data_IF_076248329162
#
_entry.id   IF_076248329162
#
_cell.length_a   1.000
_cell.length_b   1.000
_cell.length_c   1.000
_cell.angle_alpha   90.00
_cell.angle_beta   90.00
_cell.angle_gamma   90.00
#
_symmetry.space_group_name_H-M   'P 1'
#
loop_
_entity.id
_entity.type
_entity.pdbx_description
1 polymer ?
#
# COMPACT_ATOMS: atom_id res chain seq x y z
N UNK A 1 -28.93 -2.55 5.38
CA UNK A 1 -28.20 -2.12 6.59
C UNK A 1 -26.69 -1.58 6.72
N UNK A 2 -26.71 -0.56 7.42
CA UNK A 2 -25.31 0.29 7.30
C UNK A 2 -24.41 -0.82 7.33
N UNK A 3 -22.91 -0.69 7.27
CA UNK A 3 -21.88 -1.21 7.15
C UNK A 3 -21.32 -1.19 8.06
N UNK A 4 -20.69 -2.22 9.25
CA UNK A 4 -20.37 -2.43 10.47
C UNK A 4 -19.14 -1.34 10.18
N UNK A 5 -18.64 -0.35 10.56
CA UNK A 5 -17.16 0.84 10.81
C UNK A 5 -16.52 0.96 12.31
N UNK A 6 -17.32 0.70 13.39
CA UNK A 6 -16.81 0.60 14.64
C UNK A 6 -16.30 -1.14 14.71
N UNK A 7 -15.10 -1.45 14.03
CA UNK A 7 -14.67 -2.46 14.49
C UNK A 7 -14.07 -3.34 15.48
N UNK A 8 -14.11 -3.96 15.79
CA UNK A 8 -13.64 -4.74 17.02
C UNK A 8 -12.86 -6.23 16.91
N UNK A 9 -12.90 -6.59 16.21
CA UNK A 9 -12.56 -8.09 15.12
C UNK A 9 -11.75 -7.90 13.61
N UNK A 10 -10.61 -8.04 13.48
CA UNK A 10 -10.50 -7.86 11.88
C UNK A 10 -9.38 -9.50 11.56
N UNK A 11 -10.43 -9.88 10.48
CA UNK A 11 -9.91 -11.02 9.49
C UNK A 11 -8.83 -10.65 8.72
N UNK A 12 -7.39 -11.44 9.00
CA UNK A 12 -6.32 -11.44 7.64
C UNK A 12 -6.88 -12.47 7.17
N UNK A 13 -6.77 -12.55 5.43
CA UNK A 13 -6.69 -13.64 4.65
C UNK A 13 -4.89 -13.58 3.88
N UNK A 14 -4.44 -14.53 4.20
CA UNK A 14 -2.98 -14.31 3.62
C UNK A 14 -1.83 -13.36 4.47
N UNK A 15 -0.74 -13.79 4.98
CA UNK A 15 0.12 -13.87 6.52
C UNK A 15 1.39 -13.22 5.58
N UNK A 16 1.57 -13.34 4.72
CA UNK A 16 3.26 -12.81 3.52
C UNK A 16 2.88 -11.53 4.17
N UNK A 17 3.53 -10.87 3.00
CA UNK A 17 4.38 -9.49 3.65
C UNK A 17 3.42 -7.93 4.10
N UNK A 18 2.49 -8.04 2.98
CA UNK A 18 1.16 -7.33 2.81
C UNK A 18 0.36 -7.28 4.33
N UNK A 19 -0.19 -8.95 4.55
CA UNK A 19 -0.99 -9.11 5.02
C UNK A 19 -0.13 -9.16 6.46
N UNK A 20 0.83 -9.83 6.96
CA UNK A 20 1.50 -9.45 8.24
C UNK A 20 1.47 -7.71 8.80
N UNK A 21 2.00 -6.66 7.49
CA UNK A 21 1.75 -5.44 7.74
C UNK A 21 0.74 -5.06 8.21
N UNK A 22 -0.50 -5.10 7.76
CA UNK A 22 -1.95 -5.09 8.01
C UNK A 22 -2.40 -5.94 9.42
N UNK A 23 -2.05 -6.86 9.75
CA UNK A 23 -2.29 -7.98 11.37
C UNK A 23 -0.95 -6.81 12.29
N UNK A 24 -0.02 -6.64 12.01
CA UNK A 24 0.51 -5.42 12.61
C UNK A 24 -0.04 -4.16 12.98
N UNK A 25 -0.40 -3.57 12.15
CA UNK A 25 -1.25 -2.23 12.11
C UNK A 25 -2.52 -2.67 13.28
N UNK A 26 -3.38 -3.93 12.53
CA UNK A 26 -4.82 -4.06 13.26
C UNK A 26 -4.46 -4.47 14.61
N UNK A 27 -3.26 -5.13 15.29
CA UNK A 27 -2.79 -5.21 16.64
C UNK A 27 -3.00 -3.83 17.31
N UNK A 28 -2.01 -2.98 16.51
CA UNK A 28 -1.12 -1.77 17.16
C UNK A 28 -2.05 -0.88 17.27
N UNK A 29 -3.60 -0.98 16.98
CA UNK A 29 -4.76 -0.19 17.09
C UNK A 29 -5.43 -0.92 18.24
N UNK A 30 -5.39 -2.20 18.67
CA UNK A 30 -6.13 -2.72 20.02
C UNK A 30 -6.68 -3.15 19.33
N UNK A 31 -7.32 -4.02 17.87
CA UNK A 31 -8.23 -5.03 17.84
C UNK A 31 -7.81 -6.56 18.02
N UNK A 32 -8.77 -7.33 18.09
CA UNK A 32 -8.96 -8.73 18.12
C UNK A 32 -8.39 -8.79 16.92
N UNK A 33 -7.67 -9.84 16.13
CA UNK A 33 -7.10 -10.16 14.97
C UNK A 33 -6.89 -12.09 14.30
N UNK A 34 -7.99 -12.52 13.85
CA UNK A 34 -8.18 -13.58 13.34
C UNK A 34 -7.21 -13.73 11.85
N UNK A 35 -6.54 -14.46 12.25
CA UNK A 35 -5.28 -15.07 11.08
C UNK A 35 -5.64 -16.13 9.94
N UNK A 36 -5.61 -16.22 8.96
CA UNK A 36 -5.57 -17.71 8.04
C UNK A 36 -4.76 -17.61 6.97
N UNK A 37 -4.07 -18.53 6.83
CA UNK A 37 -2.91 -18.63 5.81
C UNK A 37 -2.78 -20.23 5.14
N UNK A 38 -2.95 -20.64 3.87
CA UNK A 38 -2.63 -22.11 3.35
C UNK A 38 -1.20 -22.41 3.86
N UNK A 39 -0.68 -21.94 4.00
CA UNK A 39 0.93 -22.09 3.51
C UNK A 39 1.71 -23.04 4.96
N UNK A 40 2.45 -24.29 4.95
CA UNK A 40 2.44 -24.94 5.89
C UNK A 40 3.92 -24.00 6.36
N UNK A 41 3.11 -23.75 7.96
CA UNK A 41 4.57 -22.86 9.19
C UNK A 41 4.10 -21.35 8.48
N UNK A 42 3.11 -20.95 7.86
CA UNK A 42 2.68 -19.65 7.74
C UNK A 42 2.52 -18.96 9.16
N UNK A 43 1.84 -19.53 10.55
CA UNK A 43 1.83 -18.88 12.02
C UNK A 43 3.10 -18.39 12.55
N UNK A 44 3.60 -19.10 12.45
CA UNK A 44 5.44 -19.17 12.83
C UNK A 44 6.06 -17.95 11.61
N UNK A 45 6.04 -17.82 10.41
CA UNK A 45 6.88 -16.94 9.97
C UNK A 45 5.83 -15.78 10.29
N UNK A 46 4.47 -15.40 10.29
CA UNK A 46 3.52 -14.21 11.03
C UNK A 46 4.37 -13.68 11.87
N UNK A 47 4.37 -14.50 13.09
CA UNK A 47 4.82 -14.11 14.54
C UNK A 47 6.41 -13.58 13.94
N UNK A 48 7.47 -14.07 13.50
CA UNK A 48 8.30 -14.16 13.28
C UNK A 48 8.25 -12.26 12.84
N UNK A 49 7.33 -12.02 11.61
CA UNK A 49 7.50 -11.05 11.05
C UNK A 49 6.98 -9.78 11.92
N UNK A 50 5.93 -9.76 13.13
CA UNK A 50 5.11 -9.13 13.98
C UNK A 50 6.45 -8.74 15.15
N UNK A 51 7.00 -9.72 15.26
CA UNK A 51 7.77 -9.43 16.22
C UNK A 51 9.18 -8.49 15.79
N UNK A 52 9.74 -8.11 14.53
CA UNK A 52 10.61 -7.57 13.79
C UNK A 52 9.49 -6.10 13.68
N UNK A 53 8.25 -6.25 13.42
CA UNK A 53 7.69 -4.75 13.14
C UNK A 53 7.23 -3.83 14.57
N UNK A 54 6.68 -4.65 15.70
CA UNK A 54 6.68 -4.28 16.53
C UNK A 54 7.49 -2.97 17.32
N UNK A 55 8.71 -3.08 17.19
CA UNK A 55 9.50 -1.51 17.54
C UNK A 55 9.26 -0.59 17.19
N UNK A 56 8.57 -0.43 16.09
CA UNK A 56 8.72 0.34 14.85
C UNK A 56 7.24 0.98 15.44
N UNK A 57 6.22 0.20 15.51
CA UNK A 57 4.95 0.27 16.25
C UNK A 57 5.04 1.00 17.71
N UNK A 58 5.49 0.37 17.80
CA UNK A 58 5.70 0.95 19.88
C UNK A 58 6.53 2.15 19.35
N UNK A 59 7.14 2.90 18.92
CA UNK A 59 7.82 3.77 18.48
C UNK A 59 6.46 4.82 18.01
N UNK A 60 5.80 4.42 17.28
CA UNK A 60 4.37 5.63 16.33
C UNK A 60 3.61 5.40 17.74
N UNK A 61 3.52 4.86 18.80
CA UNK A 61 2.31 4.96 19.87
C UNK A 61 1.79 3.98 19.63
N UNK A 62 1.29 2.85 20.62
CA UNK A 62 0.58 1.92 20.23
C UNK A 62 -1.13 2.81 20.97
N UNK A 63 -2.15 2.10 20.40
CA UNK A 63 -3.70 1.99 21.49
C UNK A 63 -3.29 1.06 22.60
N UNK A 64 -4.60 2.06 23.22
CA UNK A 64 -4.82 1.17 24.41
C UNK A 64 -5.06 0.12 24.08
N UNK A 65 -4.71 -1.07 25.13
CA UNK A 65 -5.16 -2.32 24.36
C UNK A 65 -4.05 -3.32 23.70
N UNK A 66 -3.75 -2.97 22.72
CA UNK A 66 -2.15 -3.28 21.89
C UNK A 66 -1.77 -4.45 22.15
N UNK A 67 -1.54 -5.23 21.81
CA UNK A 67 -0.89 -6.52 22.32
C UNK A 67 -0.97 -7.81 20.84
N UNK A 68 0.32 -8.26 20.78
CA UNK A 68 0.28 -9.34 20.06
C UNK A 68 -0.38 -10.91 20.21
N UNK A 69 -0.68 -10.75 21.86
CA UNK A 69 -1.62 -11.92 22.05
C UNK A 69 -2.45 -11.80 21.54
N UNK A 70 -3.41 -10.55 21.19
CA UNK A 70 -4.55 -10.76 20.60
C UNK A 70 -5.10 -11.28 19.04
N UNK A 71 -3.86 -11.78 18.30
CA UNK A 71 -3.28 -13.05 17.48
C UNK A 71 -3.61 -14.30 17.40
N UNK A 72 -4.74 -13.96 16.97
CA UNK A 72 -5.62 -15.77 16.63
C UNK A 72 -5.28 -15.87 15.18
N UNK A 73 -4.94 -17.33 15.24
CA UNK A 73 -4.58 -18.10 14.03
C UNK A 73 -5.44 -19.45 13.89
N UNK A 74 -6.21 -19.34 12.82
CA UNK A 74 -7.09 -20.61 12.47
C UNK A 74 -6.62 -21.37 11.21
N UNK A 75 -7.31 -22.61 10.87
CA UNK A 75 -6.82 -23.29 9.67
C UNK A 75 -8.12 -23.16 8.84
N UNK A 76 -9.33 -22.75 8.76
CA UNK A 76 -10.09 -22.01 7.61
C UNK A 76 -10.77 -21.08 7.35
N UNK A 77 -11.13 -20.56 6.40
CA UNK A 77 -11.50 -19.47 5.47
C UNK A 77 -12.58 -19.26 6.23
N UNK A 78 -13.61 -20.07 6.75
CA UNK A 78 -15.06 -19.85 7.87
C UNK A 78 -14.53 -19.27 8.92
N UNK A 79 -13.72 -20.08 9.41
CA UNK A 79 -13.20 -19.83 11.14
C UNK A 79 -12.80 -18.34 11.03
N UNK A 80 -11.86 -18.00 10.54
CA UNK A 80 -11.32 -16.48 9.94
C UNK A 80 -12.67 -15.19 9.50
N UNK A 81 -13.65 -15.48 8.74
CA UNK A 81 -14.09 -14.64 8.84
C UNK A 81 -15.56 -14.10 9.36
N UNK A 82 -16.24 -15.24 10.16
CA UNK A 82 -17.67 -15.78 10.47
C UNK A 82 -17.69 -14.54 11.48
N UNK A 83 -17.00 -14.15 12.45
CA UNK A 83 -17.28 -13.38 13.66
C UNK A 83 -16.43 -11.70 13.29
N UNK A 84 -15.81 -12.09 12.59
CA UNK A 84 -15.24 -10.56 12.11
C UNK A 84 -15.79 -9.31 11.82
N UNK A 85 -15.63 -8.12 12.05
CA UNK A 85 -16.13 -6.54 11.83
C UNK A 85 -16.04 -6.40 10.43
N UNK A 86 -14.40 -6.94 9.83
CA UNK A 86 -13.79 -5.93 8.62
C UNK A 86 -12.92 -7.22 8.77
N UNK A 87 -12.85 -7.50 7.20
CA UNK A 87 -12.01 -8.54 6.56
C UNK A 87 -11.12 -8.10 5.39
N UNK A 88 -10.07 -8.38 5.39
CA UNK A 88 -8.78 -7.92 4.58
C UNK A 88 -8.03 -9.28 3.96
N UNK A 89 -8.29 -9.03 2.72
CA UNK A 89 -7.38 -10.17 1.88
C UNK A 89 -6.13 -9.65 1.13
N UNK A 90 -4.75 -10.45 1.38
CA UNK A 90 -3.61 -10.12 1.36
C UNK A 90 -2.77 -11.65 0.39
N UNK A 91 -3.84 -12.48 -0.08
CA UNK A 91 -2.81 -13.61 -1.18
C UNK A 91 -2.34 -12.71 -2.33
N UNK A 92 -1.27 -13.68 -3.08
CA UNK A 92 -0.80 -13.69 -4.17
C UNK A 92 -1.81 -12.64 -5.39
N UNK A 93 -0.88 -12.21 -6.67
CA UNK A 93 -1.61 -11.33 -7.17
C UNK A 93 -1.81 -12.39 -8.29
N UNK A 94 -3.10 -13.27 -8.61
CA UNK A 94 -3.39 -14.29 -9.46
C UNK A 94 -5.24 -14.06 -9.23
N UNK A 95 -5.53 -13.70 -10.31
CA UNK A 95 -6.86 -13.62 -11.29
C UNK A 95 -7.85 -14.38 -10.46
N UNK A 96 -7.44 -15.76 -10.89
CA UNK A 96 -8.54 -17.18 -10.47
C UNK A 96 -8.41 -17.23 -9.17
N UNK A 97 -7.49 -17.56 -8.42
CA UNK A 97 -7.13 -17.82 -7.22
C UNK A 97 -7.94 -16.77 -6.06
N UNK A 98 -8.14 -15.16 -6.70
CA UNK A 98 -8.98 -14.35 -5.67
C UNK A 98 -10.32 -14.33 -5.96
N UNK A 99 -10.70 -14.73 -7.14
CA UNK A 99 -12.38 -15.07 -7.63
C UNK A 99 -12.82 -16.63 -6.74
N UNK A 100 -11.90 -17.65 -6.33
CA UNK A 100 -12.05 -18.36 -5.50
C UNK A 100 -12.21 -18.26 -3.84
N UNK A 101 -11.44 -16.92 -3.39
CA UNK A 101 -10.98 -16.73 -2.31
C UNK A 101 -12.13 -15.82 -2.02
N UNK A 102 -12.45 -14.53 -2.65
CA UNK A 102 -13.54 -13.62 -2.55
C UNK A 102 -15.36 -14.44 -2.37
N UNK A 103 -15.24 -15.39 -3.48
CA UNK A 103 -16.31 -16.26 -3.16
C UNK A 103 -16.66 -16.96 -1.90
N UNK A 104 -15.73 -17.76 -1.40
CA UNK A 104 -15.52 -18.33 -0.09
C UNK A 104 -15.90 -17.34 1.38
N UNK A 105 -15.00 -16.41 1.03
CA UNK A 105 -15.11 -15.41 2.12
C UNK A 105 -16.42 -14.84 2.07
N UNK A 106 -17.24 -14.10 1.13
CA UNK A 106 -18.00 -13.41 1.09
C UNK A 106 -19.27 -14.51 1.26
N UNK A 107 -19.19 -15.81 0.90
CA UNK A 107 -20.41 -16.71 1.56
C UNK A 107 -20.56 -17.21 3.11
N UNK A 108 -18.97 -16.69 3.45
CA UNK A 108 -19.52 -17.27 5.01
C UNK A 108 -19.38 -16.30 5.82
N UNK A 109 -18.58 -14.93 5.22
CA UNK A 109 -19.00 -13.80 6.36
C UNK A 109 -20.61 -13.22 6.24
N UNK A 110 -20.48 -12.56 7.17
CA UNK A 110 -21.90 -12.08 7.90
C UNK A 110 -22.60 -11.02 6.65
N UNK A 111 -23.43 -10.48 6.60
CA UNK A 111 -23.89 -9.66 5.33
C UNK A 111 -23.29 -8.42 5.37
N UNK A 112 -23.39 -7.80 6.44
CA UNK A 112 -23.48 -6.22 6.97
C UNK A 112 -21.51 -5.83 7.11
N UNK A 113 -20.87 -7.02 6.61
CA UNK A 113 -19.24 -6.64 7.11
C UNK A 113 -18.92 -6.63 5.43
N UNK A 114 -17.59 -5.30 5.55
CA UNK A 114 -17.25 -5.19 4.16
C UNK A 114 -16.14 -6.28 4.47
N UNK A 115 -15.78 -6.47 3.03
CA UNK A 115 -14.42 -6.94 2.60
C UNK A 115 -13.56 -6.48 1.39
N UNK A 116 -12.39 -6.11 2.07
CA UNK A 116 -11.30 -5.41 1.42
C UNK A 116 -10.20 -6.45 1.13
N UNK A 117 -9.73 -6.40 -0.20
CA UNK A 117 -8.43 -6.60 -0.73
C UNK A 117 -7.22 -5.85 -1.15
N UNK A 118 -5.98 -6.22 -0.84
CA UNK A 118 -4.55 -5.91 -1.03
C UNK A 118 -4.24 -5.88 -2.16
N UNK A 119 -4.68 -6.52 -3.59
CA UNK A 119 -4.38 -6.11 -4.54
C UNK A 119 -3.71 -4.85 -5.12
N UNK A 120 -2.89 -5.05 -6.19
CA UNK A 120 -2.05 -3.85 -6.46
C UNK A 120 -2.72 -3.36 -7.91
N UNK A 121 -3.45 -4.34 -8.41
CA UNK A 121 -3.76 -4.31 -9.96
C UNK A 121 -4.61 -4.64 -10.36
N UNK A 122 -5.51 -5.67 -9.95
CA UNK A 122 -6.32 -6.49 -11.05
C UNK A 122 -7.84 -5.16 -10.72
N UNK A 123 -9.00 -5.60 -11.75
CA UNK A 123 -9.83 -4.84 -11.28
C UNK A 123 -10.94 -5.50 -10.03
N UNK A 124 -11.41 -4.64 -9.59
CA UNK A 124 -12.69 -4.48 -8.33
C UNK A 124 -13.23 -5.49 -9.14
N UNK A 125 -14.29 -5.10 -9.92
CA UNK A 125 -14.89 -5.94 -11.03
C UNK A 125 -14.48 -7.16 -11.62
N UNK A 126 -13.45 -8.07 -11.63
CA UNK A 126 -13.28 -9.09 -11.88
C UNK A 126 -12.80 -9.80 -11.60
N UNK A 127 -12.14 -9.59 -10.12
CA UNK A 127 -11.62 -10.67 -9.14
C UNK A 127 -13.20 -10.73 -7.88
N UNK A 128 -13.92 -9.61 -7.84
CA UNK A 128 -15.28 -9.90 -6.87
C UNK A 128 -16.87 -10.63 -8.10
N UNK A 129 -16.61 -11.00 -9.38
CA UNK A 129 -17.27 -11.45 -9.97
C UNK A 129 -18.24 -12.36 -9.65
N UNK A 130 -17.80 -13.37 -8.93
CA UNK A 130 -18.45 -14.56 -8.20
C UNK A 130 -18.50 -14.12 -6.46
N UNK A 131 -18.21 -12.94 -6.24
CA UNK A 131 -18.60 -12.88 -4.45
C UNK A 131 -19.89 -12.50 -4.02
N UNK A 132 -20.11 -13.29 -3.17
CA UNK A 132 -21.47 -13.23 -2.71
C UNK A 132 -21.58 -12.07 -1.78
N UNK A 133 -23.05 -10.85 -2.33
CA UNK A 133 -22.93 -10.12 -2.44
C UNK A 133 -22.34 -8.67 -2.24
N UNK A 134 -21.36 -8.91 -3.86
CA UNK A 134 -20.39 -7.88 -4.07
C UNK A 134 -20.80 -6.58 -3.58
N UNK A 135 -21.68 -5.86 -3.49
CA UNK A 135 -22.06 -4.32 -2.97
C UNK A 135 -21.14 -3.66 -1.78
N UNK A 136 -20.47 -4.76 -0.88
CA UNK A 136 -20.16 -4.92 0.09
C UNK A 136 -18.39 -4.68 0.11
N UNK A 137 -18.27 -5.11 -1.27
CA UNK A 137 -16.36 -5.54 -1.50
C UNK A 137 -15.39 -4.15 -1.94
N UNK A 138 -14.57 -3.88 -1.64
CA UNK A 138 -14.19 -2.68 -2.28
C UNK A 138 -12.48 -3.21 -2.10
N UNK A 139 -11.87 -2.70 -2.82
CA UNK A 139 -10.17 -2.85 -2.86
C UNK A 139 -9.58 -1.85 -1.62
N UNK A 140 -8.99 -2.11 -0.83
CA UNK A 140 -8.34 -1.16 0.46
C UNK A 140 -6.87 -1.69 0.04
N UNK A 141 -6.13 -0.98 -0.93
CA UNK A 141 -4.51 -1.08 -1.19
C UNK A 141 -3.45 -0.37 -0.65
N UNK A 142 -2.83 -0.76 0.45
CA UNK A 142 -1.74 -0.10 1.03
C UNK A 142 -0.46 0.00 0.33
N UNK A 143 0.49 0.22 0.89
CA UNK A 143 1.76 0.65 0.85
C UNK A 143 2.72 -0.11 1.90
N UNK A 144 3.70 -0.70 1.19
CA UNK A 144 4.85 -1.15 1.79
C UNK A 144 5.97 -0.49 2.83
N UNK A 145 6.28 -0.06 3.67
CA UNK A 145 5.44 -1.04 5.03
C UNK A 145 4.26 -0.86 5.68
N UNK A 146 2.90 -1.50 5.08
CA UNK A 146 1.97 -0.84 5.93
C UNK A 146 1.39 -0.77 7.09
N UNK A 147 2.25 -1.03 7.99
CA UNK A 147 2.41 -0.87 9.28
C UNK A 147 3.14 0.87 9.54
N UNK A 148 3.50 1.28 8.39
CA UNK A 148 4.20 2.78 8.65
C UNK A 148 3.90 3.56 7.85
N UNK A 149 3.40 3.14 6.74
CA UNK A 149 3.29 4.54 5.52
C UNK A 149 1.20 4.34 5.55
N UNK A 150 0.55 5.48 6.02
CA UNK A 150 0.08 5.60 6.08
C UNK A 150 -1.46 5.70 4.79
N UNK A 151 -1.03 6.10 3.79
CA UNK A 151 -1.73 5.88 2.27
C UNK A 151 -2.63 4.28 1.99
N UNK A 152 -4.20 4.34 2.12
CA UNK A 152 -4.42 2.92 1.20
C UNK A 152 -5.44 3.92 0.48
N UNK A 153 -5.05 3.15 -0.65
CA UNK A 153 -6.47 3.47 -2.15
C UNK A 153 -7.42 2.45 -1.54
N UNK A 154 -8.05 2.98 -1.60
CA UNK A 154 -9.80 2.76 -1.59
C UNK A 154 -10.79 2.53 -2.81
N UNK A 155 -10.75 1.72 -3.33
CA UNK A 155 -12.03 1.04 -4.78
C UNK A 155 -12.89 0.59 -4.95
N UNK A 156 -13.75 0.68 -5.32
CA UNK A 156 -15.17 0.02 -5.71
C UNK A 156 -14.95 -0.26 -7.31
N UNK A 157 -15.59 -1.69 -7.24
CA UNK A 157 -15.70 -2.10 -8.65
C UNK A 157 -17.53 -1.98 -9.02
N UNK A 158 -17.66 -2.38 -10.20
CA UNK A 158 -19.46 -2.21 -10.81
C UNK A 158 -20.13 -2.26 -9.76
N UNK A 159 -20.32 -3.54 -9.19
CA UNK A 159 -21.23 -3.73 -8.29
C UNK A 159 -21.06 -3.05 -7.15
N UNK A 160 -19.82 -2.18 -6.50
CA UNK A 160 -19.64 -1.93 -4.88
C UNK A 160 -20.86 -0.88 -4.46
N UNK A 161 -21.39 -1.19 -3.50
CA UNK A 161 -22.43 0.36 -3.30
C UNK A 161 -21.88 1.51 -3.09
N UNK A 162 -21.91 2.81 -3.29
CA UNK A 162 -20.94 3.74 -2.85
C UNK A 162 -20.85 4.27 -1.27
N UNK A 163 -21.98 3.35 -0.91
CA UNK A 163 -21.94 3.70 1.27
C UNK A 163 -20.63 3.12 1.28
N UNK A 164 -20.65 1.94 0.47
CA UNK A 164 -19.43 0.48 1.56
C UNK A 164 -18.32 1.03 0.94
N UNK A 165 -18.21 1.97 0.68
CA UNK A 165 -16.84 2.72 -0.15
C UNK A 165 -16.78 3.84 1.03
N UNK A 166 -17.60 4.47 0.90
CA UNK A 166 -17.41 5.42 2.37
C UNK A 166 -17.16 4.99 3.71
N UNK A 167 -18.17 3.76 4.28
CA UNK A 167 -17.34 2.88 5.26
C UNK A 167 -16.32 2.14 5.22
N UNK A 168 -15.62 1.79 4.23
CA UNK A 168 -14.34 1.68 4.15
C UNK A 168 -13.62 2.67 4.41
N UNK A 169 -13.68 3.89 3.83
CA UNK A 169 -12.79 5.07 4.42
C UNK A 169 -12.56 4.97 5.45
N UNK A 170 -13.91 5.14 6.70
CA UNK A 170 -14.40 4.97 7.82
C UNK A 170 -13.52 3.84 8.58
N UNK A 171 -13.74 2.95 8.50
CA UNK A 171 -12.86 1.91 9.15
C UNK A 171 -11.67 2.10 8.71
N UNK A 172 -10.78 2.21 7.55
CA UNK A 172 -9.36 2.30 7.29
C UNK A 172 -9.05 3.55 8.03
N UNK A 173 -9.62 4.83 7.73
CA UNK A 173 -9.42 6.02 9.29
C UNK A 173 -8.99 5.49 10.44
N UNK A 174 -10.03 5.06 10.92
CA UNK A 174 -9.53 4.17 12.23
C UNK A 174 -8.22 3.66 12.97
N UNK A 175 -8.30 2.66 11.63
CA UNK A 175 -7.12 1.96 11.27
C UNK A 175 -5.66 3.24 10.71
N UNK A 176 -5.80 4.34 11.47
CA UNK A 176 -4.38 5.36 11.12
C UNK A 176 -3.84 5.75 9.55
N UNK A 177 -5.18 5.10 8.81
CA UNK A 177 -4.53 5.26 7.15
C UNK A 177 -5.10 6.49 6.83
N UNK A 178 -4.16 7.00 5.59
CA UNK A 178 -5.24 8.01 4.63
C UNK A 178 -5.50 7.62 3.58
N UNK A 179 -6.89 7.39 3.64
CA UNK A 179 -7.63 6.42 2.42
C UNK A 179 -7.88 7.80 1.23
N UNK A 180 -7.20 6.92 -0.15
CA UNK A 180 -7.24 7.61 -1.31
C UNK A 180 -8.51 6.94 -1.81
N UNK A 181 -9.69 8.05 -2.51
CA UNK A 181 -10.63 7.07 -3.17
C UNK A 181 -10.28 7.27 -4.15
N UNK A 182 -10.16 6.29 -4.66
CA UNK A 182 -9.99 6.46 -6.41
C UNK A 182 -11.14 5.69 -7.21
N UNK A 183 -12.04 7.18 -7.85
CA UNK A 183 -13.15 7.34 -8.43
C UNK A 183 -13.94 6.24 -9.50
N UNK A 184 -12.74 5.48 -10.27
CA UNK A 184 -12.75 4.33 -11.18
C UNK A 184 -11.81 3.63 -11.06
N UNK A 185 -12.23 2.26 -10.76
CA UNK A 185 -11.51 1.39 -11.15
C UNK A 185 -10.32 0.90 -12.34
N UNK A 186 -9.20 1.49 -12.56
CA UNK A 186 -8.30 1.28 -13.48
C UNK A 186 -7.19 0.49 -12.74
N UNK A 187 -6.50 -0.22 -14.11
CA UNK A 187 -5.07 -1.01 -13.88
C UNK A 187 -4.43 -0.33 -13.19
N UNK A 188 -3.80 -0.92 -12.04
CA UNK A 188 -2.34 0.12 -10.98
C UNK A 188 -3.04 0.79 -10.55
N UNK A 189 -4.44 1.33 -10.28
CA UNK A 189 -5.09 2.28 -9.92
C UNK A 189 -4.83 3.76 -9.72
N UNK A 190 -4.00 4.34 -8.57
CA UNK A 190 -3.38 5.88 -9.16
C UNK A 190 -1.76 5.69 -8.83
N UNK A 191 -1.18 4.66 -7.94
CA UNK A 191 -0.18 5.01 -7.07
C UNK A 191 0.66 4.18 -7.74
N UNK A 192 0.25 2.94 -7.72
CA UNK A 192 1.17 2.34 -8.52
C UNK A 192 1.27 2.22 -10.52
N UNK A 193 0.29 3.21 -10.59
CA UNK A 193 0.27 3.93 -12.08
C UNK A 193 1.44 4.47 -12.43
N UNK A 194 2.03 5.53 -11.37
CA UNK A 194 3.17 6.10 -11.14
C UNK A 194 4.28 5.86 -10.51
N UNK A 195 4.03 4.82 -9.88
CA UNK A 195 5.51 4.25 -9.52
C UNK A 195 5.91 3.09 -10.62
N UNK A 196 5.02 2.49 -11.74
CA UNK A 196 5.06 1.88 -12.78
C UNK A 196 5.85 2.52 -13.98
N UNK A 197 5.50 3.80 -13.96
CA UNK A 197 5.93 5.09 -14.63
C UNK A 197 7.17 5.26 -15.09
N UNK A 198 7.71 5.46 -13.62
CA UNK A 198 9.31 5.80 -13.15
C UNK A 198 9.97 4.38 -13.33
N UNK A 199 9.48 3.00 -12.56
CA UNK A 199 10.11 1.86 -13.15
C UNK A 199 10.66 1.63 -14.26
N UNK A 200 9.64 1.99 -15.71
CA UNK A 200 9.88 1.42 -16.89
C UNK A 200 10.81 2.37 -17.05
N UNK A 201 11.05 3.80 -17.14
CA UNK A 201 11.84 4.62 -17.32
C UNK A 201 13.35 4.54 -16.57
N UNK A 202 13.57 3.52 -15.53
CA UNK A 202 14.15 4.18 -14.67
C UNK A 202 15.39 1.91 -15.52
N UNK A 203 14.17 1.09 -15.71
CA UNK A 203 14.91 -0.07 -16.70
C UNK A 203 15.50 0.26 -17.58
N UNK A 204 14.56 0.92 -18.64
CA UNK A 204 15.29 1.83 -19.74
C UNK A 204 16.50 2.39 -19.96
N UNK A 205 17.16 3.50 -18.32
CA UNK A 205 18.48 3.59 -18.10
C UNK A 205 19.67 3.27 -18.38
N UNK A 206 19.01 1.89 -17.28
CA UNK A 206 19.81 0.62 -17.10
C UNK A 206 20.06 0.21 -18.05
N UNK A 207 19.41 -0.30 -18.97
CA UNK A 207 19.27 -1.12 -20.57
C UNK A 207 19.98 -0.83 -21.73
N UNK A 208 20.07 0.70 -21.20
CA UNK A 208 20.79 1.75 -22.85
C UNK A 208 22.08 2.11 -22.35
N UNK A 209 22.61 1.71 -21.21
CA UNK A 209 23.75 2.29 -19.87
C UNK A 209 23.59 3.72 -19.67
N UNK A 210 22.95 4.50 -19.49
CA UNK A 210 22.86 5.59 -19.09
C UNK A 210 23.16 5.71 -18.36
N UNK A 211 22.60 5.31 -16.87
CA UNK A 211 22.74 5.30 -15.60
C UNK A 211 23.02 3.98 -15.40
N UNK A 212 23.70 3.90 -13.62
CA UNK A 212 23.69 2.83 -12.60
C UNK A 212 22.49 3.05 -12.29
N UNK A 213 21.66 1.57 -11.34
CA UNK A 213 20.44 1.46 -10.31
C UNK A 213 20.81 2.82 -8.94
N UNK A 214 22.08 2.75 -9.07
CA UNK A 214 22.56 3.85 -7.88
C UNK A 214 22.25 5.37 -8.09
N UNK A 215 22.98 5.35 -9.32
CA UNK A 215 22.51 7.09 -9.81
C UNK A 215 21.56 7.27 -10.21
N UNK A 216 20.70 6.41 -11.05
CA UNK A 216 19.21 6.35 -10.78
C UNK A 216 18.16 6.88 -9.32
N UNK A 217 19.03 5.87 -8.37
CA UNK A 217 18.43 6.33 -7.42
C UNK A 217 18.68 7.64 -6.47
N UNK A 218 19.78 8.02 -6.90
CA UNK A 218 20.14 8.82 -6.52
C UNK A 218 19.50 10.52 -6.64
N UNK A 219 19.07 10.19 -8.26
CA UNK A 219 18.39 11.11 -8.38
C UNK A 219 16.94 11.51 -7.82
N UNK A 220 16.48 10.34 -7.44
CA UNK A 220 15.24 10.27 -6.64
C UNK A 220 15.36 10.91 -4.86
N UNK A 221 16.10 10.29 -4.65
CA UNK A 221 16.76 10.26 -3.01
C UNK A 221 17.31 11.71 -2.72
N UNK A 222 18.41 12.39 -3.83
CA UNK A 222 18.59 13.67 -3.79
C UNK A 222 18.04 14.95 -4.57
N UNK A 223 17.16 14.58 -5.45
CA UNK A 223 15.98 15.26 -6.13
C UNK A 223 14.90 15.20 -5.73
N UNK A 224 13.53 14.68 -6.63
CA UNK A 224 12.51 14.97 -6.24
C UNK A 224 11.90 14.75 -5.14
N UNK A 225 12.50 12.85 -4.79
CA UNK A 225 12.08 12.44 -3.77
C UNK A 225 11.91 13.39 -2.08
N UNK A 226 12.86 14.34 -2.04
CA UNK A 226 12.87 14.85 -0.53
C UNK A 226 11.71 15.98 -0.32
N UNK A 227 11.28 16.85 -2.34
CA UNK A 227 10.05 17.47 -1.99
C UNK A 227 8.69 16.46 -1.97
N UNK A 228 8.77 15.25 -2.88
CA UNK A 228 7.73 14.37 -2.90
C UNK A 228 7.07 13.60 -1.27
N UNK A 229 7.76 13.89 -0.64
CA UNK A 229 7.57 13.34 1.14
C UNK A 229 6.80 14.35 1.44
N UNK A 230 6.86 15.52 1.65
CA UNK A 230 5.73 16.63 1.88
C UNK A 230 4.60 17.00 1.11
N UNK A 231 4.93 16.68 -0.56
CA UNK A 231 4.40 18.15 -1.79
C UNK A 231 4.48 17.06 -2.33
N UNK A 232 3.66 16.95 -3.08
CA UNK A 232 3.22 16.17 -4.66
C UNK A 232 3.54 17.00 -5.54
N UNK A 233 3.47 16.34 -6.87
CA UNK A 233 3.95 17.01 -8.07
C UNK A 233 3.16 18.30 -8.27
N UNK A 234 1.88 17.89 -8.11
CA UNK A 234 0.88 19.28 -8.76
C UNK A 234 1.32 20.46 -8.31
N UNK A 235 1.43 20.66 -6.64
CA UNK A 235 1.34 21.91 -5.82
C UNK A 235 3.05 22.01 -6.21
N UNK A 236 3.99 21.45 -5.93
CA UNK A 236 5.66 21.37 -6.41
C UNK A 236 5.48 22.07 -7.86
N UNK A 237 4.72 21.95 -8.86
CA UNK A 237 4.84 22.52 -10.17
C UNK A 237 4.01 24.16 -9.86
N UNK A 238 2.91 24.13 -9.64
CA UNK A 238 2.50 25.16 -8.97
C UNK A 238 3.64 25.93 -8.87
N UNK A 239 3.82 25.81 -7.70
CA UNK A 239 5.34 27.00 -7.00
C UNK A 239 6.65 27.13 -8.16
N UNK A 240 6.54 25.89 -8.96
CA UNK A 240 7.40 26.25 -10.07
C UNK A 240 6.98 27.01 -10.81
N UNK A 241 5.72 27.29 -11.21
CA UNK A 241 5.32 28.91 -12.15
C UNK A 241 5.03 29.75 -11.37
N UNK A 242 5.80 30.10 -10.30
CA UNK A 242 6.17 31.32 -9.68
C UNK A 242 4.49 31.96 -9.16
N UNK A 243 4.30 33.57 -8.83
CA UNK A 243 3.15 33.74 -8.69
C UNK A 243 2.20 33.88 -9.44
N UNK A 244 1.96 33.08 -10.93
CA UNK A 244 1.36 32.72 -11.63
C UNK A 244 0.65 31.54 -11.31
N UNK A 245 1.58 31.07 -10.54
CA UNK A 245 1.03 29.04 -10.85
C UNK A 245 0.69 28.79 -11.54
N UNK A 246 0.21 27.44 -11.11
CA UNK A 246 -0.11 25.98 -12.44
C UNK A 246 -0.35 26.73 -14.00
N UNK A 247 -1.25 27.41 -13.97
CA UNK A 247 -1.08 27.89 -15.10
C UNK A 247 -0.25 28.67 -16.28
N UNK A 248 0.61 29.21 -15.53
CA UNK A 248 1.97 29.72 -16.00
C UNK A 248 3.23 28.47 -16.45
N UNK A 249 3.32 27.53 -15.34
CA UNK A 249 3.83 26.32 -15.49
C UNK A 249 3.40 25.63 -16.40
N UNK A 250 2.34 25.51 -17.06
CA UNK A 250 1.81 24.46 -18.11
C UNK A 250 1.31 25.61 -19.03
N UNK A 251 1.37 26.75 -19.53
CA UNK A 251 1.79 27.45 -20.67
C UNK A 251 3.20 27.57 -20.69
N UNK A 252 4.58 27.24 -19.82
CA UNK A 252 5.76 27.21 -20.28
C UNK A 252 6.48 26.07 -20.84
N UNK A 253 5.85 25.08 -19.77
CA UNK A 253 6.88 23.76 -20.07
C UNK A 253 5.92 22.57 -20.75
N UNK A 254 4.60 23.10 -21.06
CA UNK A 254 3.58 21.78 -21.79
C UNK A 254 3.88 21.96 -23.19
N UNK A 255 4.80 22.96 -23.86
CA UNK A 255 4.89 22.28 -25.07
C UNK A 255 6.30 21.03 -24.97
N UNK A 256 6.54 20.71 -23.75
CA UNK A 256 8.02 19.83 -23.77
C UNK A 256 7.53 18.75 -23.83
N UNK A 257 6.31 18.44 -23.42
CA UNK A 257 5.22 17.19 -22.58
C UNK A 257 4.94 16.17 -24.30
N UNK A 258 5.57 17.21 -25.30
CA UNK A 258 5.01 16.27 -26.58
C UNK A 258 6.67 15.98 -27.05
N UNK A 259 8.02 16.02 -26.52
CA UNK A 259 9.12 15.46 -26.89
C UNK A 259 9.23 13.94 -25.89
N UNK A 260 9.92 13.10 -27.30
CA UNK A 260 9.61 11.79 -26.77
C UNK A 260 11.24 11.73 -25.80
N UNK A 261 10.92 12.03 -24.66
CA UNK A 261 12.44 11.50 -23.68
C UNK A 261 11.99 10.65 -22.45
N UNK A 262 10.98 9.99 -22.70
CA UNK A 262 10.42 9.19 -21.53
C UNK A 262 9.72 7.75 -22.13
N UNK A 263 9.55 6.87 -22.02
CA UNK A 263 9.08 5.44 -22.67
C UNK A 263 8.34 4.90 -21.53
N UNK A 264 6.92 4.64 -21.94
CA UNK A 264 5.98 4.44 -20.90
C UNK A 264 6.13 2.93 -21.16
N UNK A 265 6.12 1.86 -22.15
CA UNK A 265 6.29 0.66 -22.23
C UNK A 265 7.72 0.34 -21.49
N UNK A 266 7.89 -1.05 -20.78
CA UNK A 266 8.90 -1.47 -20.26
C UNK A 266 10.24 -2.07 -21.30
N UNK A 267 11.22 -2.26 -21.20
CA UNK A 267 12.13 -2.39 -22.26
C UNK A 267 11.80 -4.20 -22.06
N UNK A 268 12.04 -5.03 -22.78
CA UNK A 268 12.23 -6.68 -22.98
C UNK A 268 13.10 -7.12 -21.67
N UNK A 269 12.49 -7.29 -20.96
CA UNK A 269 13.36 -7.91 -19.18
C UNK A 269 14.54 -9.52 -20.06
N UNK A 270 15.56 -9.07 -20.64
CA UNK A 270 16.54 -9.93 -21.19
C UNK A 270 17.23 -10.43 -20.16
N UNK A 271 18.01 -11.58 -20.07
CA UNK A 271 19.11 -12.07 -18.53
C UNK A 271 20.05 -10.95 -18.49
N UNK A 272 20.63 -10.44 -19.26
CA UNK A 272 21.28 -9.42 -19.18
C UNK A 272 21.01 -8.08 -18.72
N UNK A 273 20.01 -7.17 -19.11
CA UNK A 273 19.04 -6.34 -18.25
C UNK A 273 19.19 -6.82 -16.89
N UNK A 274 18.57 -8.01 -16.60
CA UNK A 274 18.45 -8.56 -15.32
C UNK A 274 19.60 -8.63 -14.25
N UNK A 275 20.49 -9.36 -14.77
CA UNK A 275 21.76 -9.25 -14.47
C UNK A 275 22.41 -7.87 -14.09
N UNK A 276 22.43 -7.20 -14.78
CA UNK A 276 22.95 -6.12 -14.44
C UNK A 276 22.27 -4.92 -13.87
N UNK A 277 21.04 -5.19 -12.99
CA UNK A 277 19.54 -4.87 -12.34
C UNK A 277 20.29 -5.43 -11.03
N UNK A 278 20.54 -6.60 -10.79
CA UNK A 278 20.91 -7.29 -9.58
C UNK A 278 22.67 -7.06 -9.62
N UNK A 279 23.07 -6.47 -10.03
CA UNK A 279 24.64 -6.56 -9.86
C UNK A 279 24.64 -5.05 -9.41
N UNK A 280 24.04 -4.00 -9.88
CA UNK A 280 23.78 -2.68 -9.28
C UNK A 280 23.22 -2.91 -8.13
N UNK A 281 21.70 -3.82 -7.67
CA UNK A 281 21.58 -3.67 -6.74
C UNK A 281 22.26 -4.24 -5.56
N UNK A 282 23.16 -4.91 -6.01
CA UNK A 282 24.04 -6.00 -4.69
C UNK A 282 25.54 -5.32 -4.54
N UNK A 283 26.10 -4.34 -5.35
CA UNK A 283 26.61 -2.98 -4.92
C UNK A 283 25.93 -2.44 -3.89
N UNK A 284 24.83 -1.75 -4.33
CA UNK A 284 23.74 -0.58 -3.36
C UNK A 284 23.61 -1.67 -1.73
N UNK A 285 23.47 -2.43 -1.84
CA UNK A 285 23.49 -3.19 -0.59
C UNK A 285 24.42 -3.32 0.45
N UNK A 286 25.83 -3.48 -0.62
CA UNK A 286 27.14 -4.20 -0.12
C UNK A 286 27.02 -4.67 1.31
N UNK A 287 27.94 -4.62 2.45
CA UNK A 287 27.67 -5.73 3.03
C UNK A 287 26.43 -6.09 4.50
N UNK A 288 25.30 -5.30 4.00
CA UNK A 288 24.19 -5.06 4.87
C UNK A 288 23.13 -6.23 4.83
N UNK A 289 22.48 -6.65 5.64
CA UNK A 289 21.71 -7.34 5.64
C UNK A 289 20.96 -7.40 5.18
N UNK A 290 19.20 -7.55 4.53
CA UNK A 290 18.01 -7.08 4.11
C UNK A 290 17.44 -6.73 5.37
N UNK A 291 17.58 -7.73 6.17
CA UNK A 291 16.59 -7.02 7.67
C UNK A 291 17.44 -6.05 8.43
N UNK A 292 18.64 -5.40 8.12
CA UNK A 292 18.95 -4.19 8.51
C UNK A 292 19.16 -2.81 8.05
N UNK A 293 18.72 -3.42 6.46
CA UNK A 293 18.06 -1.97 5.62
C UNK A 293 16.70 -1.39 5.80
N UNK A 294 15.68 -3.10 5.92
CA UNK A 294 14.50 -2.87 6.53
C UNK A 294 14.34 -2.08 7.65
N UNK A 295 14.92 -2.03 9.01
CA UNK A 295 14.79 -1.45 9.96
C UNK A 295 15.78 -0.45 9.56
N UNK A 296 17.01 0.42 9.04
CA UNK A 296 17.29 1.27 8.56
C UNK A 296 16.24 2.36 7.87
N UNK A 297 15.42 1.72 6.69
CA UNK A 297 14.40 2.29 6.19
C UNK A 297 13.44 2.67 7.09
N UNK A 298 12.87 1.56 7.88
CA UNK A 298 11.79 2.50 9.32
C UNK A 298 11.84 3.47 10.21
N UNK A 299 13.35 3.36 10.20
CA UNK A 299 13.52 4.30 11.35
C UNK A 299 13.97 5.99 10.78
N UNK A 300 14.09 5.86 9.57
CA UNK A 300 14.31 6.85 8.17
C UNK A 300 12.89 7.46 8.07
N UNK A 301 11.70 6.09 7.76
CA UNK A 301 10.17 6.71 7.60
C UNK A 301 10.03 6.97 9.08
N UNK A 302 10.28 6.60 10.38
CA UNK A 302 9.50 7.48 11.44
C UNK A 302 9.99 8.71 11.33
N UNK A 303 11.56 9.04 11.36
CA UNK A 303 11.66 10.27 11.33
C UNK A 303 11.23 11.37 10.14
N UNK A 304 11.11 10.88 9.24
CA UNK A 304 10.75 11.99 7.85
C UNK A 304 9.20 12.09 8.67
N UNK A 305 8.28 11.23 8.83
CA UNK A 305 6.92 11.29 9.18
C UNK A 305 6.86 12.15 10.31
N UNK A 306 7.59 12.32 11.51
CA UNK A 306 7.58 12.95 12.70
C UNK A 306 8.35 14.60 11.91
N UNK A 307 9.46 14.76 11.16
CA UNK A 307 9.76 15.68 11.19
C UNK A 307 8.43 16.68 10.31
N UNK A 308 8.10 16.19 8.85
CA UNK A 308 6.67 16.84 8.11
C UNK A 308 5.42 16.90 9.07
N UNK A 309 5.20 16.33 10.33
CA UNK A 309 3.68 16.35 11.39
C UNK A 309 4.73 18.00 12.04
N UNK A 310 5.72 17.74 12.38
CA UNK A 310 6.43 18.96 12.98
C UNK A 310 6.30 20.34 12.36
N UNK A 311 6.85 20.01 10.93
CA UNK A 311 6.78 21.51 10.13
C UNK A 311 5.57 21.79 9.77
N UNK A 312 4.42 20.71 9.24
CA UNK A 312 3.43 21.27 8.60
C UNK A 312 2.37 21.93 9.85
N UNK A 313 2.63 21.29 11.01
CA UNK A 313 1.95 22.12 12.62
C UNK A 313 2.84 23.39 12.45
N UNK A 314 4.00 23.70 12.65
CA UNK A 314 4.25 25.37 12.16
C UNK A 314 3.52 26.00 11.53
N UNK A 315 3.24 25.68 10.51
CA UNK A 315 2.83 26.07 9.01
C UNK A 315 1.15 26.60 8.94
N UNK A 316 0.66 25.47 9.99
CA UNK A 316 -0.78 25.50 10.34
C UNK A 316 -1.27 24.55 9.22
N UNK A 317 -1.26 23.54 9.34
CA UNK A 317 -1.53 21.74 8.11
C UNK A 317 -1.51 20.84 9.30
N UNK A 318 -2.73 20.75 9.23
CA UNK A 318 -2.82 19.28 9.28
C UNK A 318 -1.99 18.36 8.93
N UNK A 319 -1.21 16.99 9.67
CA UNK A 319 -0.64 15.90 8.97
C UNK A 319 -0.79 15.35 7.50
N UNK A 320 -2.54 15.36 7.38
CA UNK A 320 -3.08 14.94 6.66
C UNK A 320 -3.85 15.93 5.68
N UNK A 321 -3.50 17.32 5.75
CA UNK A 321 -4.04 18.01 4.65
C UNK A 321 -2.58 18.94 3.35
#
# INVERSE_FOLDING_TARGET
MPFVTDIKTFAALGTGVIGAGWIARALAHGLDVIAWDPAPGAEAALRTRLANAWPALEKQGLAPGAALERLRFVSTIEDCVRDADFIQESAPERLELKCELHAKISAAARPDVLIGSSTSGLLPSEFYADAAYPERCVVGHPFNPVYLLPLVEVVGGAKTAPEAVQAAIEVYQSLGMRPLHVRKEVPGFIADRLLEALWREALHLVNDGVATTGEIDDAIRFGAGLRWSFMGSFLTYTLAGGTAGMRHFMAQFGPALKLPWTYLEAPELTEGLIDAVVEGTTEQQGERSLDALERYRDDCLLAVLEAIRQTKAKHGFEFAE
#
